data_IF_932152341459
#
_entry.id   IF_932152341459
#
_cell.length_a   1.000
_cell.length_b   1.000
_cell.length_c   1.000
_cell.angle_alpha   90.00
_cell.angle_beta   90.00
_cell.angle_gamma   90.00
#
_symmetry.space_group_name_H-M   'P 1'
#
loop_
_entity.id
_entity.type
_entity.pdbx_description
1 polymer ?
#
# COMPACT_ATOMS: atom_id res chain seq x y z
N UNK A 1 3.30 -6.84 -26.92
CA UNK A 1 2.14 -6.93 -26.08
C UNK A 1 2.33 -5.66 -24.98
N UNK A 2 1.83 -4.64 -25.07
CA UNK A 2 2.41 -3.78 -23.62
C UNK A 2 1.82 -4.06 -22.25
N UNK A 3 2.09 -3.82 -21.35
CA UNK A 3 1.25 -3.93 -20.28
C UNK A 3 0.84 -2.91 -19.41
N UNK A 4 -0.24 -2.39 -19.74
CA UNK A 4 -0.99 -1.77 -18.46
C UNK A 4 -0.76 -1.74 -16.72
N UNK A 5 0.25 -0.66 -16.26
CA UNK A 5 0.79 -0.84 -14.83
C UNK A 5 0.62 -0.31 -14.47
N UNK A 6 -0.21 0.49 -13.46
CA UNK A 6 -0.09 1.25 -12.38
C UNK A 6 0.22 1.39 -10.71
N UNK A 7 1.21 2.33 -10.61
CA UNK A 7 1.96 1.85 -9.30
C UNK A 7 1.44 1.64 -8.18
N UNK A 8 0.09 2.09 -8.19
CA UNK A 8 -0.43 1.95 -6.80
C UNK A 8 -1.05 0.56 -6.85
N UNK A 9 -0.93 -0.33 -7.51
CA UNK A 9 -1.38 -1.63 -8.03
C UNK A 9 0.07 -2.54 -7.56
N UNK A 10 1.06 -1.95 -6.84
CA UNK A 10 2.10 -2.31 -6.18
C UNK A 10 2.78 -2.14 -5.28
N UNK A 11 2.62 -2.55 -4.43
CA UNK A 11 3.43 -3.62 -3.21
C UNK A 11 4.66 -4.05 -3.03
N UNK A 12 5.82 -3.50 -2.98
CA UNK A 12 7.06 -4.67 -3.09
C UNK A 12 7.24 -5.25 -1.55
N UNK A 13 7.55 -6.15 -1.34
CA UNK A 13 8.16 -6.74 0.11
C UNK A 13 8.53 -7.95 -0.03
N UNK A 14 10.07 -7.35 0.15
CA UNK A 14 11.52 -7.93 -0.35
C UNK A 14 11.07 -8.89 -1.77
N UNK A 15 11.28 -10.09 -1.62
CA UNK A 15 11.18 -11.16 -2.51
C UNK A 15 9.61 -11.75 -3.26
N UNK A 16 8.66 -10.45 -2.43
CA UNK A 16 7.43 -10.82 -3.25
C UNK A 16 6.52 -9.37 -3.61
N UNK A 17 5.74 -9.63 -4.46
CA UNK A 17 4.83 -7.91 -4.49
C UNK A 17 3.50 -8.58 -4.72
N UNK A 18 2.56 -7.68 -3.82
CA UNK A 18 1.08 -7.89 -3.75
C UNK A 18 0.68 -6.91 -4.53
N UNK A 19 -0.55 -7.48 -5.34
CA UNK A 19 -1.09 -6.67 -6.42
C UNK A 19 -2.80 -7.01 -5.94
N UNK A 20 -3.59 -6.35 -6.58
CA UNK A 20 -5.18 -6.95 -7.12
C UNK A 20 -4.73 -7.53 -7.88
N UNK A 21 -5.95 -7.78 -8.20
CA UNK A 21 -6.62 -9.06 -9.65
C UNK A 21 -7.16 -7.93 -10.38
N UNK A 22 -7.47 -6.68 -9.93
CA UNK A 22 -7.93 -5.60 -10.99
C UNK A 22 -7.10 -5.69 -12.51
N UNK A 23 -5.42 -6.25 -12.04
CA UNK A 23 -4.82 -6.49 -12.92
C UNK A 23 -5.14 -6.64 -15.02
N UNK A 24 -5.86 -7.77 -13.99
CA UNK A 24 -6.53 -8.31 -14.86
C UNK A 24 -7.65 -7.51 -16.08
N UNK A 25 -8.19 -6.75 -15.70
CA UNK A 25 -9.22 -6.28 -15.82
C UNK A 25 -8.70 -4.72 -17.02
N UNK A 26 -7.57 -4.48 -16.23
CA UNK A 26 -6.46 -3.68 -17.24
C UNK A 26 -6.10 -4.29 -18.16
N UNK A 27 -5.52 -5.54 -18.08
CA UNK A 27 -4.81 -6.27 -19.94
C UNK A 27 -5.18 -7.10 -19.97
N UNK A 28 -7.26 -6.93 -20.71
CA UNK A 28 -7.82 -8.02 -21.30
C UNK A 28 -7.26 -8.67 -22.46
N UNK A 29 -6.04 -8.50 -23.26
CA UNK A 29 -5.40 -9.26 -24.21
C UNK A 29 -4.81 -10.10 -23.85
N UNK A 30 -4.24 -10.05 -22.31
CA UNK A 30 -3.81 -10.85 -21.99
C UNK A 30 -4.51 -12.01 -21.14
N UNK A 31 -3.89 -13.61 -21.25
CA UNK A 31 -4.16 -14.52 -20.17
C UNK A 31 -3.76 -14.36 -19.28
N UNK A 32 -4.61 -14.50 -18.43
CA UNK A 32 -3.97 -14.39 -16.88
C UNK A 32 -3.22 -15.00 -16.51
N UNK A 33 -2.97 -16.48 -16.90
CA UNK A 33 -1.44 -16.82 -16.39
C UNK A 33 -0.24 -16.37 -17.23
N UNK A 34 -0.26 -15.87 -18.33
CA UNK A 34 1.02 -15.44 -19.35
C UNK A 34 1.19 -14.14 -18.50
N UNK A 35 -0.16 -13.33 -18.34
CA UNK A 35 0.60 -11.98 -17.74
C UNK A 35 1.07 -12.38 -16.47
N UNK A 36 0.50 -13.17 -15.28
CA UNK A 36 1.66 -13.36 -14.28
C UNK A 36 2.45 -14.00 -13.82
N UNK A 37 2.93 -14.91 -15.40
CA UNK A 37 4.50 -15.48 -15.27
C UNK A 37 5.00 -14.18 -15.96
N UNK A 38 4.99 -13.48 -16.52
CA UNK A 38 5.55 -12.40 -17.34
C UNK A 38 5.68 -11.33 -16.51
N UNK A 39 5.00 -10.65 -15.49
CA UNK A 39 5.20 -10.28 -14.74
C UNK A 39 5.67 -10.62 -13.51
N UNK A 40 6.30 -11.81 -12.91
CA UNK A 40 6.85 -12.69 -11.91
C UNK A 40 8.37 -12.90 -12.99
N UNK A 41 8.40 -12.64 -13.52
CA UNK A 41 9.92 -12.47 -14.27
C UNK A 41 10.62 -11.34 -14.45
N UNK A 42 9.61 -10.40 -14.94
CA UNK A 42 10.00 -9.39 -14.77
C UNK A 42 10.05 -8.27 -13.63
N UNK A 43 9.33 -8.63 -12.52
CA UNK A 43 9.56 -7.90 -11.37
C UNK A 43 10.70 -8.79 -10.09
N UNK A 44 10.95 -9.64 -10.67
CA UNK A 44 11.84 -10.78 -10.04
C UNK A 44 11.30 -11.15 -8.30
N UNK A 45 10.01 -11.76 -8.78
CA UNK A 45 9.29 -11.38 -7.27
C UNK A 45 8.17 -12.44 -7.81
N UNK A 46 7.37 -13.36 -6.49
CA UNK A 46 6.17 -13.91 -6.40
C UNK A 46 5.23 -12.66 -6.38
N UNK A 47 4.00 -13.40 -6.92
CA UNK A 47 3.09 -12.43 -7.01
C UNK A 47 1.52 -12.54 -6.14
N UNK A 48 1.66 -12.39 -5.06
CA UNK A 48 0.07 -11.95 -3.97
C UNK A 48 -0.86 -11.44 -4.36
N UNK A 49 -1.86 -12.26 -5.22
CA UNK A 49 -2.93 -12.06 -6.15
C UNK A 49 -3.98 -11.39 -4.57
N UNK A 50 -4.58 -10.23 -4.40
CA UNK A 50 -6.15 -10.02 -3.31
C UNK A 50 -6.72 -9.76 -4.48
N UNK A 51 -8.07 -9.99 -4.10
CA UNK A 51 -9.24 -9.26 -4.81
C UNK A 51 -9.33 -7.80 -4.62
N UNK A 52 -9.74 -7.41 -5.69
CA UNK A 52 -10.29 -5.75 -5.06
C UNK A 52 -10.89 -5.63 -4.57
N UNK A 53 -11.32 -4.23 -4.30
CA UNK A 53 -12.68 -3.51 -3.73
C UNK A 53 -13.33 -3.05 -4.51
N UNK A 54 -14.17 -3.27 -5.10
CA UNK A 54 -15.21 -2.74 -6.10
C UNK A 54 -15.84 -1.95 -5.66
N UNK A 55 -16.03 -1.12 -4.56
CA UNK A 55 -16.39 0.02 -4.06
C UNK A 55 -15.27 1.23 -4.15
N UNK A 56 -13.48 0.94 -4.34
CA UNK A 56 -13.06 1.91 -4.47
C UNK A 56 -12.73 2.16 -5.89
N UNK A 57 -12.38 3.29 -6.07
CA UNK A 57 -12.35 3.60 -7.85
C UNK A 57 -10.98 3.23 -8.11
N UNK A 58 -9.92 3.15 -7.42
CA UNK A 58 -8.55 2.86 -8.17
C UNK A 58 -8.34 1.54 -7.84
N UNK A 59 -9.00 0.57 -6.78
CA UNK A 59 -8.99 -0.16 -6.74
C UNK A 59 -7.47 -1.00 -6.68
N UNK A 60 -6.55 -0.37 -5.85
CA UNK A 60 -5.17 -0.84 -6.13
C UNK A 60 -4.76 -1.13 -4.45
N UNK A 61 -3.94 -1.74 -4.59
CA UNK A 61 -3.07 -2.54 -3.34
C UNK A 61 -2.36 -1.81 -2.58
N UNK A 62 -1.98 -0.68 -2.78
CA UNK A 62 -1.44 0.75 -1.44
C UNK A 62 -2.64 1.13 -0.82
N UNK A 63 -3.69 1.27 -1.36
CA UNK A 63 -4.67 1.48 -0.55
C UNK A 63 -5.10 0.53 0.38
N UNK A 64 -4.83 -0.71 0.03
CA UNK A 64 -5.94 -2.33 0.66
C UNK A 64 -4.14 -2.21 2.20
N UNK A 65 -2.77 -2.36 1.88
CA UNK A 65 -1.94 -2.80 2.52
C UNK A 65 -0.51 -1.65 2.22
N UNK A 66 0.42 -2.01 3.05
CA UNK A 66 1.71 -1.31 3.09
C UNK A 66 2.99 -2.79 3.86
N UNK A 67 4.03 -1.97 3.48
CA UNK A 67 5.20 -2.83 3.65
C UNK A 67 5.62 -2.32 4.95
N UNK A 68 5.83 -3.19 6.18
CA UNK A 68 6.83 -2.43 7.02
C UNK A 68 7.98 -3.53 7.15
N UNK A 69 8.79 -3.79 5.48
CA UNK A 69 9.93 -4.24 5.79
C UNK A 69 9.91 -5.63 6.29
N UNK A 70 10.78 -6.61 5.93
CA UNK A 70 10.60 -8.15 5.85
C UNK A 70 9.56 -8.95 5.65
N UNK A 71 9.22 -9.94 6.27
CA UNK A 71 7.59 -10.43 6.58
C UNK A 71 6.20 -9.97 7.23
N UNK A 72 6.79 -8.43 7.16
CA UNK A 72 5.57 -7.68 7.84
C UNK A 72 4.51 -7.18 7.17
N UNK A 73 3.40 -6.83 7.15
CA UNK A 73 2.83 -5.42 6.37
C UNK A 73 1.83 -5.19 7.05
N UNK A 74 1.19 -4.00 6.45
CA UNK A 74 0.07 -3.35 7.73
C UNK A 74 -0.90 -3.64 6.80
N UNK A 75 -2.18 -3.87 7.47
CA UNK A 75 -3.62 -4.18 6.20
C UNK A 75 -4.49 -3.32 6.87
N UNK A 76 -5.06 -2.72 6.15
CA UNK A 76 -6.04 -1.85 6.55
C UNK A 76 -7.46 -2.31 7.33
N UNK A 77 -7.62 -2.18 8.29
CA UNK A 77 -9.28 -2.67 8.94
C UNK A 77 -10.49 -2.18 8.19
N UNK A 78 -10.41 -1.15 7.60
CA UNK A 78 -11.54 -0.80 6.96
C UNK A 78 -12.95 -1.44 6.84
N UNK A 79 -12.49 -3.06 5.99
CA UNK A 79 -13.40 -4.01 5.66
C UNK A 79 -14.04 -4.56 7.54
N UNK A 80 -12.80 -4.40 8.15
CA UNK A 80 -13.75 -5.56 9.51
C UNK A 80 -15.14 -4.78 9.98
N UNK A 81 -15.51 -4.38 9.54
CA UNK A 81 -16.62 -3.82 10.21
C UNK A 81 -17.39 -3.54 9.08
N UNK A 82 -17.22 -3.24 7.68
CA UNK A 82 -17.68 -2.82 6.67
C UNK A 82 -18.27 -4.09 6.01
N UNK A 83 -17.23 -5.33 5.61
CA UNK A 83 -17.43 -6.31 4.82
C UNK A 83 -16.39 -7.28 5.76
N UNK A 84 -17.02 -8.14 6.82
CA UNK A 84 -16.20 -9.49 7.60
C UNK A 84 -15.82 -10.17 6.08
N UNK A 85 -16.55 -10.59 5.37
CA UNK A 85 -16.20 -11.89 4.52
C UNK A 85 -15.09 -11.42 3.40
N UNK A 86 -14.82 -9.94 2.85
CA UNK A 86 -13.89 -9.58 2.27
C UNK A 86 -12.63 -9.45 3.00
N UNK A 87 -12.50 -8.71 4.50
CA UNK A 87 -11.35 -8.84 5.18
C UNK A 87 -10.72 -10.32 5.71
N UNK A 88 -11.84 -11.33 5.68
CA UNK A 88 -11.49 -12.99 6.42
C UNK A 88 -10.93 -13.39 4.81
N UNK A 89 -11.18 -13.26 3.80
CA UNK A 89 -10.46 -13.76 2.95
C UNK A 89 -8.88 -13.07 2.22
N UNK A 90 -8.97 -11.94 2.47
CA UNK A 90 -7.40 -11.10 2.36
C UNK A 90 -6.64 -11.34 3.27
N UNK A 91 -7.05 -11.92 4.59
CA UNK A 91 -6.41 -12.29 5.68
C UNK A 91 -6.04 -13.50 5.57
N UNK A 92 -7.12 -14.31 5.01
CA UNK A 92 -6.55 -15.86 4.19
C UNK A 92 -5.25 -16.15 3.48
N UNK A 93 -5.62 -15.08 2.33
CA UNK A 93 -4.68 -14.73 1.71
C UNK A 93 -3.30 -14.60 1.75
N UNK A 94 -3.04 -13.47 3.08
CA UNK A 94 -1.79 -12.84 3.00
C UNK A 94 -1.15 -13.81 4.35
N UNK A 95 -2.22 -14.22 5.43
CA UNK A 95 -1.24 -14.98 6.53
C UNK A 95 -0.21 -16.27 5.91
N UNK A 96 -0.56 -16.77 5.11
CA UNK A 96 0.32 -17.75 4.90
C UNK A 96 2.14 -17.20 4.32
N UNK A 97 2.10 -15.86 4.28
CA UNK A 97 3.22 -15.63 3.25
C UNK A 97 3.56 -13.87 4.46
N UNK A 98 3.02 -13.30 4.98
CA UNK A 98 3.46 -12.50 6.26
C UNK A 98 2.63 -12.69 7.39
N UNK A 99 3.51 -11.69 8.14
CA UNK A 99 2.80 -11.44 9.36
C UNK A 99 1.63 -9.72 9.76
N UNK A 100 0.82 -10.26 9.66
CA UNK A 100 -0.17 -9.02 9.31
C UNK A 100 -0.58 -8.59 10.70
N UNK A 101 -0.20 -6.72 10.48
CA UNK A 101 -0.46 -5.83 11.60
C UNK A 101 -1.59 -5.11 11.17
N UNK A 102 -2.74 -4.72 11.94
CA UNK A 102 -3.80 -4.06 11.71
C UNK A 102 -3.98 -2.58 12.53
N UNK A 103 -3.90 -1.56 11.83
CA UNK A 103 -3.69 -0.34 12.72
C UNK A 103 -5.07 -0.03 13.23
N UNK A 104 -4.58 0.54 14.50
CA UNK A 104 -5.55 1.08 15.60
C UNK A 104 -6.13 2.34 14.95
N UNK A 105 -6.91 2.93 13.88
CA UNK A 105 -7.72 4.05 13.87
C UNK A 105 -9.43 3.46 13.14
N UNK A 106 -10.20 4.59 13.90
CA UNK A 106 -11.70 3.96 13.14
C UNK A 106 -12.23 4.75 12.09
N UNK A 107 -12.30 3.24 11.11
CA UNK A 107 -12.48 3.26 9.57
C UNK A 107 -14.24 4.21 9.30
N UNK A 108 -14.85 3.58 10.65
CA UNK A 108 -16.30 4.05 10.73
C UNK A 108 -16.57 5.61 10.27
N UNK A 109 -15.62 6.22 11.26
CA UNK A 109 -15.71 7.86 11.16
C UNK A 109 -15.56 8.24 9.88
N UNK A 110 -14.05 8.03 9.26
CA UNK A 110 -13.73 8.47 7.99
C UNK A 110 -13.15 7.68 7.11
N UNK A 111 -14.09 7.58 6.32
CA UNK A 111 -14.44 6.48 5.12
C UNK A 111 -12.48 7.03 3.99
N UNK A 112 -12.25 7.94 4.47
CA UNK A 112 -10.78 8.62 3.86
C UNK A 112 -9.77 8.15 4.84
N UNK A 113 -9.43 7.56 5.73
CA UNK A 113 -8.88 6.20 6.99
C UNK A 113 -7.74 5.63 5.69
N UNK A 114 -8.26 5.22 4.79
CA UNK A 114 -7.20 4.32 3.68
C UNK A 114 -6.02 4.96 3.37
N UNK A 115 -5.92 6.47 3.62
CA UNK A 115 -4.54 7.19 3.41
C UNK A 115 -3.58 7.07 4.37
N UNK A 116 -3.39 6.49 5.67
CA UNK A 116 -2.40 6.30 6.22
C UNK A 116 -1.81 5.13 5.77
N UNK A 117 -2.14 4.33 5.20
CA UNK A 117 -1.39 3.26 4.51
C UNK A 117 -0.50 3.67 3.54
N UNK A 118 -0.92 5.21 3.10
CA UNK A 118 -0.34 5.42 1.39
C UNK A 118 0.48 6.46 2.08
N UNK A 119 1.28 6.27 2.99
CA UNK A 119 2.33 6.60 3.51
C UNK A 119 3.77 6.43 2.86
N UNK A 120 4.86 8.01 2.95
CA UNK A 120 6.30 7.57 2.26
C UNK A 120 7.45 7.68 3.18
N UNK A 121 8.10 6.34 3.28
CA UNK A 121 9.14 5.90 3.95
C UNK A 121 10.50 6.76 3.56
N UNK A 122 11.22 7.26 3.99
CA UNK A 122 12.24 8.17 3.60
C UNK A 122 13.30 7.16 4.98
N UNK A 123 14.66 7.29 4.47
CA UNK A 123 15.47 6.66 5.35
C UNK A 123 15.75 6.95 6.83
N UNK A 124 14.82 8.05 7.05
CA UNK A 124 14.85 8.69 8.75
C UNK A 124 14.02 9.45 9.05
N UNK A 125 12.70 8.59 8.27
CA UNK A 125 11.40 9.68 8.54
C UNK A 125 10.46 8.64 7.75
N UNK A 126 8.72 8.73 8.43
CA UNK A 126 7.79 8.42 7.94
C UNK A 126 6.72 9.51 7.66
N UNK A 127 7.11 9.71 6.39
CA UNK A 127 5.72 11.08 5.56
C UNK A 127 4.26 10.16 5.88
N UNK A 128 3.80 10.88 7.19
CA UNK A 128 2.38 10.09 7.13
C UNK A 128 1.50 10.90 6.66
N UNK A 129 0.43 11.05 5.83
CA UNK A 129 -0.83 11.61 5.61
C UNK A 129 -1.51 11.77 6.72
N UNK A 130 -1.85 13.40 6.69
CA UNK A 130 -3.23 13.47 7.78
C UNK A 130 -4.77 13.71 7.33
N UNK A 131 -5.65 13.90 7.64
CA UNK A 131 -6.73 14.14 7.47
C UNK A 131 -7.24 15.77 7.83
N UNK A 132 -6.66 16.20 8.91
CA UNK A 132 -6.89 17.14 9.35
C UNK A 132 -5.60 17.97 9.51
N UNK A 133 -5.87 19.83 9.28
CA UNK A 133 -4.58 20.62 8.93
C UNK A 133 -3.97 20.47 10.24
N UNK A 134 -4.11 20.25 11.43
CA UNK A 134 -3.07 20.19 12.18
C UNK A 134 -3.18 18.62 13.25
N UNK A 135 -3.16 17.44 12.49
CA UNK A 135 -3.05 16.41 12.94
C UNK A 135 -4.01 15.90 14.16
N UNK A 136 -5.33 16.46 14.28
CA UNK A 136 -5.75 16.94 15.60
C UNK A 136 -7.02 16.32 16.19
N UNK A 137 -7.33 14.95 14.81
CA UNK A 137 -8.45 14.70 14.35
C UNK A 137 -7.97 13.46 15.35
N UNK A 138 -9.26 12.40 15.91
CA UNK A 138 -8.98 11.10 16.63
C UNK A 138 -8.43 10.10 15.79
N UNK A 139 -8.53 9.93 14.62
CA UNK A 139 -7.95 9.13 13.51
C UNK A 139 -6.79 9.47 13.45
N UNK A 140 -6.17 10.98 12.88
CA UNK A 140 -4.95 11.21 13.08
C UNK A 140 -3.65 11.13 14.20
N UNK A 141 -4.46 11.44 15.08
CA UNK A 141 -3.92 10.97 16.91
C UNK A 141 -3.66 9.30 16.36
N UNK A 142 -4.51 8.85 16.61
CA UNK A 142 -4.67 6.84 16.45
C UNK A 142 -3.47 6.68 15.52
N UNK A 143 -3.15 7.17 13.80
CA UNK A 143 -2.23 7.08 13.19
C UNK A 143 -0.88 7.13 13.74
N UNK A 144 -0.94 8.35 13.90
CA UNK A 144 0.39 9.00 14.05
C UNK A 144 1.34 8.21 15.41
N UNK A 145 0.39 7.60 16.36
CA UNK A 145 1.00 6.58 17.86
C UNK A 145 0.66 5.46 17.24
N UNK A 146 -0.14 4.67 16.14
CA UNK A 146 0.53 3.28 15.53
C UNK A 146 1.94 3.40 14.47
N UNK A 147 1.66 4.51 14.10
CA UNK A 147 2.93 4.49 12.95
C UNK A 147 4.36 4.84 13.99
N UNK A 148 4.67 5.59 15.61
CA UNK A 148 5.40 5.60 16.32
C UNK A 148 5.69 4.63 17.25
N UNK A 149 4.79 3.84 16.60
CA UNK A 149 5.21 2.17 17.38
C UNK A 149 5.46 1.36 16.13
N UNK A 150 5.03 1.19 15.19
CA UNK A 150 5.59 0.07 14.05
C UNK A 150 7.14 0.88 13.49
N UNK A 151 7.49 2.07 13.87
CA UNK A 151 8.57 2.60 13.66
C UNK A 151 9.63 3.48 14.53
N UNK A 152 9.67 2.92 15.22
CA UNK A 152 9.94 3.48 16.77
C UNK A 152 11.74 4.74 16.43
N UNK A 153 12.00 4.23 15.36
CA UNK A 153 13.33 4.75 15.09
C UNK A 153 13.65 5.70 14.03
N UNK A 154 12.51 6.01 13.58
CA UNK A 154 12.03 6.82 12.96
C UNK A 154 11.13 7.86 12.80
N UNK A 155 10.89 9.32 12.76
CA UNK A 155 10.41 10.19 12.40
C UNK A 155 9.20 10.24 11.91
N UNK A 156 7.80 10.13 12.70
CA UNK A 156 7.16 10.56 12.17
C UNK A 156 6.63 11.97 12.03
N UNK A 157 6.50 12.32 10.69
CA UNK A 157 6.29 14.03 10.24
C UNK A 157 4.93 13.80 9.57
N UNK A 158 3.69 13.90 10.17
CA UNK A 158 2.09 14.04 9.54
C UNK A 158 2.28 15.53 8.42
N UNK A 159 1.84 15.04 7.45
CA UNK A 159 1.60 16.02 6.13
C UNK A 159 -0.23 16.16 6.21
N UNK A 160 -0.72 17.58 6.31
CA UNK A 160 -1.49 17.54 5.47
C UNK A 160 -2.16 17.04 4.15
N UNK A 161 -3.22 16.10 4.18
CA UNK A 161 -3.44 15.45 2.91
C UNK A 161 -4.67 15.54 2.44
N UNK A 162 -5.28 15.33 2.68
CA UNK A 162 -6.88 16.45 2.76
C UNK A 162 -7.72 16.42 0.99
N UNK A 163 -6.95 17.62 0.55
CA UNK A 163 -6.61 17.63 -0.84
C UNK A 163 -6.56 16.09 -2.07
N UNK A 164 -5.45 15.72 -1.81
CA UNK A 164 -4.74 14.99 -2.34
C UNK A 164 -6.01 13.63 -2.53
N UNK A 165 -6.17 13.34 -1.00
CA UNK A 165 -7.09 12.21 -0.57
C UNK A 165 -8.61 12.67 -1.35
N UNK A 166 -9.23 14.12 -1.74
CA UNK A 166 -10.62 14.54 -2.66
C UNK A 166 -10.16 13.98 -4.43
N UNK A 167 -9.00 14.08 -4.73
CA UNK A 167 -8.65 13.72 -5.91
C UNK A 167 -8.23 11.73 -6.09
N UNK A 168 -8.39 11.08 -5.28
CA UNK A 168 -8.34 9.62 -5.14
C UNK A 168 -7.70 9.50 -4.69
N UNK A 169 -6.14 10.14 -4.55
CA UNK A 169 -4.62 9.46 -4.14
C UNK A 169 -3.94 10.31 -2.98
N UNK A 170 -2.60 9.62 -2.12
CA UNK A 170 -2.16 10.58 -1.13
C UNK A 170 -0.51 10.49 -1.53
N UNK A 171 0.04 10.60 -0.28
CA UNK A 171 1.86 10.62 -0.50
C UNK A 171 2.24 9.66 -1.63
N UNK A 172 2.09 8.25 -1.78
CA UNK A 172 2.82 7.22 -2.18
C UNK A 172 2.27 7.14 -3.31
N UNK A 173 1.12 7.26 -3.86
CA UNK A 173 0.31 7.79 -4.94
C UNK A 173 1.54 8.75 -6.27
N UNK A 174 1.44 9.81 -5.10
CA UNK A 174 2.30 11.04 -5.56
C UNK A 174 4.01 10.73 -6.00
N UNK A 175 4.11 10.13 -5.53
CA UNK A 175 6.07 9.60 -5.34
C UNK A 175 6.53 9.07 -5.87
N UNK A 176 7.53 8.61 -6.57
CA UNK A 176 8.10 7.35 -6.71
C UNK A 176 9.51 7.38 -6.26
N UNK A 177 10.04 5.86 -5.79
CA UNK A 177 11.08 5.87 -4.88
C UNK A 177 12.03 4.80 -6.31
N UNK A 178 13.29 5.36 -6.26
CA UNK A 178 13.98 4.21 -6.75
C UNK A 178 15.71 4.55 -6.07
N UNK A 179 16.14 3.66 -6.25
CA UNK A 179 17.32 2.97 -5.52
C UNK A 179 18.30 3.99 -6.48
N UNK A 180 19.63 4.97 -6.36
CA UNK A 180 20.55 5.04 -7.04
C UNK A 180 21.25 4.10 -6.95
N UNK A 181 22.22 2.98 -8.02
CA UNK A 181 23.54 2.29 -7.64
C UNK A 181 24.35 3.16 -7.98
N UNK A 182 24.89 3.58 -6.88
CA UNK A 182 25.73 4.68 -7.13
C UNK A 182 27.42 3.66 -7.46
N UNK A 183 27.39 2.28 -8.18
CA UNK A 183 28.66 1.64 -8.24
C UNK A 183 29.04 1.85 -9.68
N UNK A 184 28.01 2.49 -10.65
CA UNK A 184 28.62 2.58 -11.78
C UNK A 184 30.08 3.33 -12.15
N UNK A 185 30.63 2.90 -11.65
CA UNK A 185 32.48 3.35 -11.86
C UNK A 185 32.25 3.73 -13.53
N UNK A 186 32.36 4.98 -13.82
CA UNK A 186 32.88 5.61 -14.91
C UNK A 186 34.20 5.47 -15.13
N UNK A 187 34.81 4.21 -15.27
CA UNK A 187 35.94 4.32 -16.60
C UNK A 187 36.08 5.03 -17.94
N UNK A 188 36.35 5.96 -17.42
CA UNK A 188 37.04 7.01 -18.10
C UNK A 188 38.18 6.37 -18.90
#
# INVERSE_FOLDING_TARGET
>A
LGIVFFGGNYVRCDDKVIMTDKIFMENPEWKPLDLLSHLTEKLSAEIILLPWDMYDFCGHADGMVASLGGNKILLNNCWKNKDKEFHKRLTKILEPHFDIVEPVYNCKEDKDSWCYLNYLQLPNAILLPVLSKNADCDNDIAAIETFSRLFPLLKIIPIYSRPLIEDGGALHCVTWEFVENLNVSHKL
#
